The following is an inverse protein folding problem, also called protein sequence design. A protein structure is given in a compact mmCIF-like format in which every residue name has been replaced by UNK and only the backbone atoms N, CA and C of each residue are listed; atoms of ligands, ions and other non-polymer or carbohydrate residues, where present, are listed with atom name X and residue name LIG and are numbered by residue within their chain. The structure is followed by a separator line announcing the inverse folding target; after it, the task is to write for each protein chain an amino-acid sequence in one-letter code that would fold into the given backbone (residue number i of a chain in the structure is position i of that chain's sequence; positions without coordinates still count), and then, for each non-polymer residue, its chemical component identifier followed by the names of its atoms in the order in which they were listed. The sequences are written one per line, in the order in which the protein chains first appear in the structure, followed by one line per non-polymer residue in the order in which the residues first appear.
data_IF_289679563698
#
_entry.id   IF_289679563698
#
_cell.length_a   1.000
_cell.length_b   1.000
_cell.length_c   1.000
_cell.angle_alpha   90.00
_cell.angle_beta   90.00
_cell.angle_gamma   90.00
#
_symmetry.space_group_name_H-M   'P 1'
#
loop_
_entity.id
_entity.type
_entity.pdbx_description
1 polymer ?
#
# COMPACT_ATOMS: atom_id res chain seq x y z
N UNK A 1 -13.49 12.98 62.95
CA UNK A 1 -13.43 13.21 62.02
C UNK A 1 -14.88 12.46 60.98
N UNK A 2 -15.57 13.09 60.37
CA UNK A 2 -16.78 12.33 60.67
C UNK A 2 -16.84 11.51 58.84
N UNK A 3 -17.78 10.94 58.78
CA UNK A 3 -18.16 9.90 57.49
C UNK A 3 -18.03 11.23 55.82
N UNK A 4 -19.15 12.02 56.33
CA UNK A 4 -19.54 13.32 55.50
C UNK A 4 -18.09 13.58 54.84
N UNK A 5 -16.61 13.66 55.42
CA UNK A 5 -15.96 14.15 54.52
C UNK A 5 -15.34 12.92 53.94
N UNK A 6 -15.19 11.95 53.94
CA UNK A 6 -14.69 10.60 53.20
C UNK A 6 -15.45 10.26 52.27
N UNK A 7 -16.88 10.53 52.66
CA UNK A 7 -18.03 10.50 51.19
C UNK A 7 -17.96 11.48 50.19
N UNK A 8 -17.20 12.67 50.62
CA UNK A 8 -16.77 13.79 49.83
C UNK A 8 -15.54 13.77 49.02
N UNK A 9 -14.94 13.31 49.66
CA UNK A 9 -13.51 12.99 49.17
C UNK A 9 -13.54 11.72 48.23
N UNK A 10 -14.62 10.50 48.50
CA UNK A 10 -14.38 9.62 47.40
C UNK A 10 -15.48 10.08 45.97
N UNK A 11 -16.49 10.98 46.23
CA UNK A 11 -17.13 11.71 45.51
C UNK A 11 -15.89 12.25 44.15
N UNK A 12 -14.96 12.90 44.87
CA UNK A 12 -13.85 14.22 44.15
C UNK A 12 -13.43 12.90 43.31
N UNK A 13 -12.82 11.75 43.66
CA UNK A 13 -12.03 11.08 43.35
C UNK A 13 -12.90 10.36 41.91
N UNK A 14 -13.97 10.04 42.61
CA UNK A 14 -14.61 9.65 40.90
C UNK A 14 -14.76 10.33 39.94
N UNK A 15 -15.20 12.02 40.19
CA UNK A 15 -15.36 12.59 39.18
C UNK A 15 -14.53 12.92 38.20
N UNK A 16 -13.15 12.91 39.16
CA UNK A 16 -11.99 12.97 38.45
C UNK A 16 -11.44 11.76 37.15
N UNK A 17 -11.63 10.63 37.90
CA UNK A 17 -11.36 9.20 37.43
C UNK A 17 -12.44 9.16 36.06
N UNK A 18 -13.72 9.30 36.41
CA UNK A 18 -13.95 9.20 35.38
C UNK A 18 -14.00 10.42 34.26
N UNK A 19 -13.74 11.77 34.27
CA UNK A 19 -13.22 12.67 33.45
C UNK A 19 -11.85 11.93 33.08
N UNK A 20 -11.42 11.55 33.26
CA UNK A 20 -10.21 11.43 32.81
C UNK A 20 -10.07 10.04 31.67
N UNK A 21 -10.55 9.12 32.17
CA UNK A 21 -10.73 8.14 31.58
C UNK A 21 -11.58 8.21 29.97
N UNK A 22 -12.89 9.28 30.38
CA UNK A 22 -14.12 9.88 29.33
C UNK A 22 -12.60 10.61 27.96
N UNK A 23 -11.82 11.22 28.27
CA UNK A 23 -10.61 11.65 27.57
C UNK A 23 -9.37 10.86 27.26
N UNK A 24 -8.85 9.80 27.83
CA UNK A 24 -7.73 8.66 27.82
C UNK A 24 -9.01 7.33 26.83
N UNK A 25 -9.86 7.08 26.71
CA UNK A 25 -10.62 5.82 25.92
C UNK A 25 -10.19 6.26 24.51
N UNK A 26 -11.13 7.49 24.04
CA UNK A 26 -10.78 7.99 22.64
C UNK A 26 -9.44 8.21 22.18
N UNK A 27 -8.45 8.81 23.04
CA UNK A 27 -7.09 8.55 22.74
C UNK A 27 -6.45 7.23 22.19
N UNK A 28 -6.55 6.51 23.26
CA UNK A 28 -6.66 5.00 23.06
C UNK A 28 -6.84 4.21 22.02
N UNK A 29 -8.55 4.36 21.54
CA UNK A 29 -8.90 3.72 20.16
C UNK A 29 -7.67 4.66 18.97
N UNK A 30 -7.77 5.56 19.32
CA UNK A 30 -7.07 6.39 18.37
C UNK A 30 -5.95 5.90 18.27
N UNK A 31 -5.12 5.40 19.09
CA UNK A 31 -3.77 5.22 18.81
C UNK A 31 -3.46 3.86 18.03
N UNK A 32 -4.16 3.08 18.69
CA UNK A 32 -4.46 1.59 18.27
C UNK A 32 -4.59 1.52 17.04
N UNK A 33 -5.58 2.30 16.22
CA UNK A 33 -6.20 3.00 14.96
C UNK A 33 -4.90 2.95 14.07
N UNK A 34 -3.91 3.95 14.21
CA UNK A 34 -2.55 4.43 14.15
C UNK A 34 -1.18 3.22 13.45
N UNK A 35 -1.69 2.19 15.06
CA UNK A 35 -0.65 1.50 14.88
C UNK A 35 -1.05 0.03 14.20
N UNK A 36 -3.04 0.02 13.98
CA UNK A 36 -2.60 -1.80 12.87
C UNK A 36 -2.52 -1.28 11.59
N UNK A 37 -2.40 0.00 10.75
CA UNK A 37 -2.44 0.19 9.22
C UNK A 37 -0.89 -0.24 9.50
N UNK A 38 0.39 0.22 10.25
CA UNK A 38 1.57 -0.19 10.04
C UNK A 38 1.35 -2.00 9.59
N UNK A 39 1.60 -2.37 11.27
CA UNK A 39 0.89 -3.83 11.12
C UNK A 39 0.63 -4.31 10.39
N UNK A 40 -0.73 -4.69 9.69
CA UNK A 40 -1.32 -5.16 8.29
C UNK A 40 -0.21 -5.18 7.46
N UNK A 41 0.05 -3.81 6.79
CA UNK A 41 1.08 -3.34 5.81
C UNK A 41 2.14 -4.36 6.24
N UNK A 42 2.77 -4.43 7.01
CA UNK A 42 3.72 -5.37 7.35
C UNK A 42 4.00 -7.02 7.46
N UNK A 43 2.22 -7.37 7.76
CA UNK A 43 2.20 -8.69 7.90
C UNK A 43 1.97 -9.27 5.96
N UNK A 44 1.01 -7.96 5.13
CA UNK A 44 0.87 -8.59 4.01
C UNK A 44 2.13 -8.50 3.20
N UNK A 45 3.41 -7.51 3.37
CA UNK A 45 4.68 -8.05 3.02
C UNK A 45 5.27 -9.21 3.33
N UNK A 46 4.93 -9.80 4.74
CA UNK A 46 5.53 -10.90 4.83
C UNK A 46 5.10 -12.03 4.51
N UNK A 47 3.69 -12.01 4.25
CA UNK A 47 2.90 -13.26 3.99
C UNK A 47 2.01 -13.41 2.41
N UNK A 48 1.90 -11.88 1.79
CA UNK A 48 1.39 -11.82 0.43
C UNK A 48 2.70 -11.95 -0.54
N UNK A 49 2.44 -12.92 -1.13
CA UNK A 49 3.91 -13.14 -2.63
C UNK A 49 3.31 -11.86 -3.57
N UNK A 50 2.82 -11.01 -3.52
CA UNK A 50 2.43 -10.12 -4.14
C UNK A 50 3.31 -8.87 -3.75
N UNK A 51 3.68 -8.96 -2.62
CA UNK A 51 3.97 -8.03 -1.78
C UNK A 51 5.38 -8.19 -0.90
N UNK A 52 5.57 -9.39 -1.33
CA UNK A 52 7.26 -9.80 -0.68
C UNK A 52 8.20 -9.74 -2.06
N UNK A 53 8.95 -8.11 -1.68
CA UNK A 53 10.20 -8.24 -2.74
C UNK A 53 10.44 -6.55 -3.39
N UNK A 54 10.39 -6.88 -4.48
CA UNK A 54 10.39 -5.64 -5.38
C UNK A 54 9.44 -4.76 -6.60
N UNK A 55 9.27 -3.89 -7.18
CA UNK A 55 8.48 -3.55 -7.73
C UNK A 55 8.45 -5.10 -9.32
N UNK A 56 9.46 -5.55 -10.05
CA UNK A 56 9.44 -6.35 -10.57
C UNK A 56 8.63 -7.56 -10.16
N UNK A 57 8.52 -8.18 -8.92
CA UNK A 57 8.01 -9.09 -8.52
C UNK A 57 5.71 -8.88 -8.37
N UNK A 58 6.26 -7.67 -8.11
CA UNK A 58 4.46 -7.42 -7.74
C UNK A 58 3.97 -7.08 -9.55
N UNK A 59 5.11 -6.38 -10.81
CA UNK A 59 4.20 -6.37 -11.91
C UNK A 59 4.10 -8.12 -12.52
N UNK A 60 4.95 -9.16 -11.88
CA UNK A 60 5.01 -10.66 -12.72
C UNK A 60 3.22 -10.77 -12.02
N UNK A 61 2.98 -10.75 -10.62
CA UNK A 61 1.54 -11.03 -9.99
C UNK A 61 0.66 -10.42 -10.55
N UNK A 62 0.82 -8.79 -11.10
CA UNK A 62 -0.17 -8.36 -11.95
C UNK A 62 -0.17 -9.37 -12.86
N UNK A 63 0.70 -9.48 -13.98
CA UNK A 63 0.42 -10.33 -15.20
C UNK A 63 0.04 -11.80 -15.24
N UNK A 64 0.00 -12.42 -13.85
CA UNK A 64 -0.80 -13.46 -13.16
C UNK A 64 -1.94 -13.11 -13.69
N UNK A 65 -2.44 -12.49 -12.22
CA UNK A 65 -4.12 -12.07 -12.46
C UNK A 65 -4.42 -11.82 -13.62
N UNK A 66 -3.69 -10.84 -14.51
CA UNK A 66 -4.50 -10.19 -15.78
C UNK A 66 -4.88 -11.44 -16.68
N UNK A 67 -3.51 -12.08 -16.60
CA UNK A 67 -3.65 -13.51 -17.44
C UNK A 67 -4.85 -14.49 -17.41
N UNK A 68 -5.18 -14.17 -15.55
CA UNK A 68 -6.44 -15.31 -15.02
C UNK A 68 -7.60 -14.76 -15.57
N UNK A 69 -7.50 -13.46 -15.54
CA UNK A 69 -8.77 -12.86 -15.33
C UNK A 69 -9.30 -12.39 -17.04
N UNK A 70 -8.71 -12.53 -17.97
CA UNK A 70 -8.38 -12.52 -19.40
C UNK A 70 -9.33 -11.26 -19.59
N UNK A 71 -9.27 -10.37 -18.90
CA UNK A 71 -10.46 -8.99 -19.05
C UNK A 71 -9.44 -8.00 -19.71
N UNK A 72 -9.91 -8.05 -21.07
CA UNK A 72 -9.05 -6.76 -22.06
C UNK A 72 -8.89 -5.12 -21.52
N UNK A 73 -9.86 -5.05 -20.86
CA UNK A 73 -10.26 -3.72 -20.02
C UNK A 73 -9.43 -3.81 -18.84
N UNK A 74 -8.82 -4.43 -18.02
CA UNK A 74 -7.90 -4.16 -17.17
C UNK A 74 -6.61 -4.23 -18.18
N UNK A 75 -6.34 -5.15 -18.84
CA UNK A 75 -4.95 -5.27 -19.65
C UNK A 75 -4.86 -3.22 -19.93
N UNK A 76 -6.08 -3.08 -20.80
CA UNK A 76 -6.26 -1.53 -21.53
C UNK A 76 -5.63 -0.52 -20.17
N UNK A 77 -6.12 -0.91 -19.06
CA UNK A 77 -5.92 0.29 -18.03
C UNK A 77 -4.14 0.08 -17.69
N UNK A 78 -4.22 -1.36 -17.21
CA UNK A 78 -2.50 -1.45 -17.36
C UNK A 78 -1.53 -1.05 -18.40
N UNK A 79 -1.87 -1.17 -19.23
CA UNK A 79 -0.93 -0.51 -20.68
C UNK A 79 -0.80 1.07 -20.63
N UNK A 80 -2.07 1.37 -20.45
CA UNK A 80 -2.26 2.71 -20.35
C UNK A 80 -1.98 3.96 -19.47
N UNK A 81 -2.28 2.97 -18.55
CA UNK A 81 -2.44 3.94 -17.26
C UNK A 81 -2.15 2.94 -16.09
N UNK A 82 -0.64 2.47 -16.36
CA UNK A 82 -0.15 1.31 -15.36
C UNK A 82 0.19 1.86 -13.61
N UNK A 83 0.47 3.15 -13.52
CA UNK A 83 0.27 3.61 -12.30
C UNK A 83 -1.06 3.65 -11.59
N UNK A 84 -2.22 3.59 -12.12
CA UNK A 84 -3.42 4.14 -11.35
C UNK A 84 -3.97 2.42 -11.37
N UNK A 85 -3.74 1.52 -12.29
CA UNK A 85 -4.09 -0.09 -12.29
C UNK A 85 -3.40 -0.57 -11.02
N UNK A 86 -2.21 -0.63 -10.97
CA UNK A 86 -1.36 -0.67 -9.84
C UNK A 86 -2.12 -0.49 -8.62
N UNK A 87 -2.12 1.01 -8.69
CA UNK A 87 -2.17 1.23 -7.06
C UNK A 87 -4.29 0.82 -6.88
N UNK A 88 -5.06 0.30 -7.79
CA UNK A 88 -6.04 -0.39 -7.91
C UNK A 88 -6.10 -1.94 -7.09
N UNK A 89 -4.99 -2.21 -8.25
CA UNK A 89 -4.40 -3.81 -7.63
C UNK A 89 -4.34 -4.03 -6.47
N UNK A 90 -3.57 -2.48 -5.69
CA UNK A 90 -3.12 -3.26 -4.16
C UNK A 90 -4.20 -3.14 -3.34
N UNK A 91 -4.90 -2.28 -4.00
CA UNK A 91 -6.56 -1.51 -2.95
C UNK A 91 -6.96 -3.23 -3.00
N UNK A 92 -7.27 -3.67 -4.13
CA UNK A 92 -7.81 -4.72 -3.90
C UNK A 92 -7.67 -6.16 -3.28
N UNK A 93 -6.18 -6.05 -3.38
CA UNK A 93 -5.64 -7.28 -2.41
C UNK A 93 -5.48 -6.76 -0.73
N UNK A 94 -5.59 -5.53 -0.42
CA UNK A 94 -5.66 -5.05 0.98
C UNK A 94 -6.98 -5.75 1.53
N UNK A 95 -8.29 -5.56 0.05
CA UNK A 95 -9.92 -5.57 1.07
C UNK A 95 -9.66 -6.95 1.00
N UNK A 96 -9.46 -7.87 -0.11
CA UNK A 96 -9.32 -9.58 0.40
C UNK A 96 -8.58 -9.78 1.14
N UNK A 97 -7.13 -9.58 1.33
CA UNK A 97 -6.71 -9.70 2.47
C UNK A 97 -7.08 -9.68 3.90
N UNK A 98 -7.77 -8.49 4.14
CA UNK A 98 -8.64 -8.12 5.24
C UNK A 98 -9.92 -9.25 5.37
N UNK A 99 -10.61 -9.29 4.52
CA UNK A 99 -11.34 -9.96 4.29
C UNK A 99 -11.78 -11.43 4.79
N UNK A 100 -10.83 -12.32 4.18
CA UNK A 100 -9.89 -13.49 4.45
C UNK A 100 -9.12 -13.77 5.87
N UNK A 101 -8.00 -13.91 5.54
CA UNK A 101 -6.81 -14.49 6.67
C UNK A 101 -6.62 -13.33 7.39
N UNK A 102 -6.38 -12.00 6.77
CA UNK A 102 -6.24 -10.91 7.54
C UNK A 102 -7.13 -10.74 8.64
N UNK A 103 -8.69 -11.32 8.75
CA UNK A 103 -9.71 -10.95 9.99
C UNK A 103 -9.31 -11.43 10.95
N UNK A 104 -8.42 -12.65 11.66
CA UNK A 104 -8.07 -13.00 12.91
C UNK A 104 -6.74 -12.47 12.96
N UNK A 105 -5.46 -12.23 11.84
CA UNK A 105 -4.43 -11.31 11.87
C UNK A 105 -4.93 -10.18 12.94
N UNK A 106 -6.18 -9.15 12.27
CA UNK A 106 -6.25 -8.01 12.58
C UNK A 106 -6.80 -8.32 14.27
N UNK A 107 -7.84 -9.07 14.73
CA UNK A 107 -7.93 -9.32 16.08
C UNK A 107 -6.65 -9.44 16.90
N UNK A 108 -5.88 -10.35 16.54
CA UNK A 108 -4.30 -10.26 17.28
C UNK A 108 -3.53 -9.26 17.16
N UNK A 109 -3.22 -8.52 16.21
CA UNK A 109 -2.91 -7.17 16.40
C UNK A 109 -3.70 -6.10 17.16
N UNK A 110 -4.76 -6.04 17.29
CA UNK A 110 -5.91 -5.27 18.27
C UNK A 110 -5.46 -5.51 19.67
N UNK A 111 -5.72 -7.00 19.73
CA UNK A 111 -5.31 -7.59 21.21
C UNK A 111 -3.83 -7.68 21.38
N UNK A 112 -3.38 -7.48 21.14
CA UNK A 112 -1.25 -7.34 21.18
C UNK A 112 -1.43 -6.05 21.17
N UNK A 113 -2.26 -4.62 20.54
CA UNK A 113 -1.77 -3.16 20.94
C UNK A 113 -2.48 -2.87 21.87
N UNK A 114 -3.65 -3.26 22.64
CA UNK A 114 -4.68 -3.20 23.51
C UNK A 114 -3.78 -3.46 24.75
N UNK A 115 -3.11 -4.89 24.75
CA UNK A 115 -2.28 -5.36 25.89
C UNK A 115 -1.13 -4.76 26.32
N UNK A 116 -0.18 -4.11 25.14
CA UNK A 116 0.81 -3.25 25.23
C UNK A 116 0.31 -2.31 26.06
N UNK A 117 -0.90 -0.95 25.63
CA UNK A 117 -1.21 0.16 25.77
C UNK A 117 -1.64 0.10 27.71
N UNK A 118 -2.86 -1.01 27.47
CA UNK A 118 -2.97 -1.57 29.32
C UNK A 118 -1.85 -1.47 29.81
N UNK A 119 -0.76 -1.84 29.48
CA UNK A 119 0.27 -2.40 30.55
C UNK A 119 1.27 -1.17 30.93
N UNK A 120 0.96 0.25 29.69
CA UNK A 120 1.72 1.26 29.75
C UNK A 120 0.83 2.23 30.71
N UNK A 121 -0.73 2.40 30.62
CA UNK A 121 -1.43 2.79 31.65
C UNK A 121 -1.39 2.58 32.66
N UNK A 122 -1.17 1.52 33.34
CA UNK A 122 -1.16 0.64 34.48
C UNK A 122 0.31 1.12 35.04
N UNK A 123 1.33 0.85 34.09
CA UNK A 123 2.57 1.31 34.68
C UNK A 123 2.58 2.98 34.91
N UNK A 124 2.22 3.99 34.18
CA UNK A 124 1.76 5.16 34.45
C UNK A 124 1.22 5.62 35.66
N UNK A 125 -0.27 4.66 36.35
CA UNK A 125 -1.01 5.13 37.04
C UNK A 125 -0.03 4.45 38.21
N UNK A 126 0.68 3.63 38.74
CA UNK A 126 1.56 2.91 39.40
C UNK A 126 2.51 4.00 39.86
N UNK A 127 3.68 4.15 38.78
CA UNK A 127 4.61 5.04 38.87
C UNK A 127 4.32 6.75 39.19
N UNK A 128 3.10 7.43 38.82
CA UNK A 128 2.88 8.73 38.98
C UNK A 128 2.39 8.51 40.18
N UNK A 129 1.61 7.96 40.93
CA UNK A 129 0.67 7.39 42.39
C UNK A 129 1.87 7.63 43.22
N UNK A 130 2.81 6.79 43.05
CA UNK A 130 4.17 6.48 44.04
C UNK A 130 5.11 7.65 44.14
N UNK A 131 5.44 8.67 42.94
CA UNK A 131 6.33 10.05 43.05
C UNK A 131 5.58 10.58 43.75
N UNK A 132 3.84 10.55 43.14
CA UNK A 132 3.24 11.93 43.97
C UNK A 132 3.37 11.72 45.67
N UNK A 133 3.23 10.59 46.22
CA UNK A 133 3.01 10.27 47.29
C UNK A 133 4.46 10.95 48.66
N UNK A 134 5.28 11.15 47.46
CA UNK A 134 6.35 11.41 48.36
C UNK A 134 6.65 13.10 48.04
N UNK A 135 6.09 13.66 47.46
CA UNK A 135 5.90 15.30 47.19
C UNK A 135 5.18 15.83 47.72
N UNK A 136 4.40 15.51 48.38
CA UNK A 136 2.39 15.90 48.35
C UNK A 136 1.86 16.52 47.40
N UNK A 137 1.70 16.02 46.07
CA UNK A 137 1.77 16.67 44.47
C UNK A 137 0.22 16.65 44.86
N UNK A 138 -0.08 17.69 44.13
CA UNK A 138 -1.18 18.22 43.26
C UNK A 138 -1.93 17.03 42.64
N UNK A 139 -3.55 17.16 42.49
CA UNK A 139 -3.61 16.56 40.87
C UNK A 139 -3.25 16.83 39.76
N UNK A 140 -2.53 18.14 39.38
CA UNK A 140 -2.05 18.18 38.25
C UNK A 140 -0.65 17.99 38.37
N UNK A 141 0.51 18.52 39.35
CA UNK A 141 1.15 16.87 39.36
C UNK A 141 1.32 15.55 39.10
N UNK A 142 0.05 15.30 39.20
CA UNK A 142 0.01 13.56 39.30
C UNK A 142 -0.22 13.63 37.70
N UNK A 143 -0.97 14.82 37.07
CA UNK A 143 -1.59 14.23 35.72
C UNK A 143 -0.26 15.04 34.76
N UNK A 144 0.84 15.53 35.23
CA UNK A 144 2.02 15.72 34.81
C UNK A 144 2.61 14.16 34.29
N UNK A 145 2.98 13.63 35.62
CA UNK A 145 3.84 12.84 35.86
C UNK A 145 2.89 11.30 34.59
N UNK A 146 1.79 11.38 35.15
CA UNK A 146 1.20 10.47 34.06
C UNK A 146 0.65 10.36 32.51
N UNK A 147 0.62 11.72 32.06
CA UNK A 147 1.05 12.15 30.75
C UNK A 147 2.27 11.66 30.73
N UNK A 148 3.46 12.75 31.05
CA UNK A 148 4.55 11.98 30.29
C UNK A 148 5.04 10.39 30.03
N UNK A 149 4.51 10.22 31.32
CA UNK A 149 5.21 9.05 31.47
C UNK A 149 4.26 8.10 30.08
N UNK A 150 3.31 8.82 29.32
CA UNK A 150 2.09 8.13 28.52
C UNK A 150 2.70 8.49 26.75
N UNK A 151 3.80 9.32 26.88
CA UNK A 151 4.16 10.07 26.11
C UNK A 151 4.50 9.27 24.43
N UNK A 152 5.55 8.39 24.79
CA UNK A 152 6.51 7.15 24.30
C UNK A 152 5.08 6.49 23.53
N UNK A 153 3.95 5.91 23.51
CA UNK A 153 3.21 5.31 23.47
C UNK A 153 1.59 5.40 23.08
N UNK A 154 1.37 6.71 23.71
CA UNK A 154 0.25 7.28 23.40
C UNK A 154 0.06 8.59 23.31
N UNK A 155 -0.83 8.86 22.53
CA UNK A 155 -1.27 10.21 21.87
C UNK A 155 -1.84 11.03 22.90
N UNK A 156 -1.77 11.13 23.87
CA UNK A 156 -3.00 11.86 24.87
C UNK A 156 -2.12 13.07 25.39
N UNK A 157 -2.94 14.38 25.33
CA UNK A 157 -2.12 15.48 25.37
C UNK A 157 -2.48 16.13 27.04
N UNK A 158 -1.83 16.71 27.40
CA UNK A 158 -2.06 17.07 29.52
C UNK A 158 -2.80 18.59 29.18
N UNK A 159 -2.77 18.80 27.85
CA UNK A 159 -3.74 20.21 27.67
C UNK A 159 -5.44 20.00 28.01
N UNK A 160 -5.63 18.52 27.69
CA UNK A 160 -7.17 18.46 27.36
C UNK A 160 -7.68 17.63 28.65
N UNK A 161 -6.89 17.96 29.88
CA UNK A 161 -7.16 17.65 31.52
C UNK A 161 -6.81 18.95 32.02
N UNK A 162 -7.26 20.18 31.82
CA UNK A 162 -6.96 22.01 32.19
C UNK A 162 -7.87 21.45 33.68
N UNK A 163 -9.47 20.98 33.22
CA UNK A 163 -10.46 20.83 33.75
C UNK A 163 -10.49 20.25 34.99
N UNK A 164 -9.49 19.20 35.37
CA UNK A 164 -9.59 18.75 36.74
C UNK A 164 -8.39 18.90 37.45
N UNK A 165 -7.31 20.09 36.93
CA UNK A 165 -6.07 19.94 37.53
C UNK A 165 -6.22 20.70 38.66
N UNK A 166 -7.07 21.01 39.17
CA UNK A 166 -7.28 21.74 40.48
C UNK A 166 -8.35 21.22 41.57
N UNK A 167 -8.80 19.67 41.04
CA UNK A 167 -9.30 19.38 41.95
C UNK A 167 -8.18 18.76 43.38
N UNK A 168 -8.96 18.50 44.62
CA UNK A 168 -8.39 18.18 45.67
C UNK A 168 -8.12 17.10 45.51
N UNK A 169 -7.46 16.05 45.75
CA UNK A 169 -7.26 14.91 45.74
C UNK A 169 -6.19 14.76 46.83
N UNK A 170 -6.72 14.00 47.91
CA UNK A 170 -5.87 14.04 49.27
C UNK A 170 -5.51 12.24 49.73
N UNK A 171 -6.19 11.50 49.02
CA UNK A 171 -6.06 9.67 48.88
C UNK A 171 -5.63 9.75 47.56
N UNK A 172 -3.99 9.56 47.43
CA UNK A 172 -3.40 8.98 46.24
C UNK A 172 -3.47 7.61 45.83
N UNK A 173 -3.65 6.57 46.79
CA UNK A 173 -3.80 5.27 46.91
C UNK A 173 -5.38 5.03 46.30
N UNK A 174 -6.45 5.47 46.91
CA UNK A 174 -7.16 5.42 46.29
C UNK A 174 -7.98 6.29 44.98
N UNK A 175 -7.28 7.01 44.86
CA UNK A 175 -7.29 7.13 43.22
C UNK A 175 -6.34 6.17 42.60
N UNK A 176 -5.48 5.80 42.61
CA UNK A 176 -4.68 4.56 41.74
C UNK A 176 -5.49 3.30 42.04
N UNK A 177 -6.64 2.91 43.11
CA UNK A 177 -7.63 1.92 43.27
C UNK A 177 -8.42 2.17 42.05
N UNK A 178 -8.85 3.58 41.96
CA UNK A 178 -9.97 3.65 40.98
C UNK A 178 -9.86 3.60 39.65
N UNK A 179 -8.65 4.14 39.25
CA UNK A 179 -8.31 4.24 38.20
C UNK A 179 -7.68 2.98 37.50
N UNK A 180 -7.41 2.24 38.55
CA UNK A 180 -6.95 0.63 37.77
C UNK A 180 -8.13 0.00 38.21
N UNK A 181 -8.99 -0.24 38.97
CA UNK A 181 -10.38 -0.97 38.79
C UNK A 181 -11.13 -0.60 37.51
N UNK A 182 -11.19 0.87 36.59
CA UNK A 182 -11.60 1.30 35.67
C UNK A 182 -10.79 0.79 34.43
N UNK A 183 -9.93 0.16 34.78
CA UNK A 183 -8.85 0.19 33.41
C UNK A 183 -9.63 -1.20 32.91
N UNK A 184 -9.86 -1.86 33.07
CA UNK A 184 -10.17 -3.11 32.86
C UNK A 184 -12.00 -3.08 31.60
N UNK A 185 -12.82 -2.43 32.36
CA UNK A 185 -13.73 -1.79 31.33
C UNK A 185 -13.89 -1.20 30.60
N UNK A 186 -12.93 -0.10 30.67
CA UNK A 186 -12.68 0.71 29.39
C UNK A 186 -11.66 0.46 28.38
N UNK A 187 -11.10 -0.76 28.68
CA UNK A 187 -9.74 -1.47 27.79
C UNK A 187 -11.20 -2.06 27.03
N UNK A 188 -11.83 -2.99 27.63
CA UNK A 188 -13.11 -3.49 26.43
C UNK A 188 -13.89 -2.88 25.77
N UNK A 189 -14.14 -1.49 26.30
CA UNK A 189 -14.76 -0.31 25.88
C UNK A 189 -14.01 -0.28 24.37
N UNK A 190 -12.80 -0.09 24.33
CA UNK A 190 -11.72 0.72 23.47
C UNK A 190 -11.78 -1.30 22.38
N UNK A 191 -12.01 -1.95 22.87
CA UNK A 191 -12.08 -3.33 21.97
C UNK A 191 -12.62 -3.35 21.02
N UNK A 192 -14.05 -3.17 21.60
CA UNK A 192 -15.58 -3.11 21.07
C UNK A 192 -15.47 -2.25 20.02
N UNK A 193 -15.29 -0.89 20.07
CA UNK A 193 -14.74 0.12 18.82
C UNK A 193 -13.87 -0.05 17.84
N UNK A 194 -12.87 -0.55 18.36
CA UNK A 194 -11.69 -1.11 17.32
C UNK A 194 -12.36 -2.50 16.47
N UNK A 195 -12.64 -3.09 17.18
CA UNK A 195 -13.50 -4.25 16.38
C UNK A 195 -14.58 -4.14 15.42
N UNK A 196 -15.59 -3.00 15.40
CA UNK A 196 -16.19 -2.55 14.57
C UNK A 196 -15.77 -1.52 13.50
N UNK A 197 -14.53 -1.74 13.32
CA UNK A 197 -14.03 -0.46 12.15
C UNK A 197 -13.78 -0.97 11.02
N UNK A 198 -14.58 0.07 10.53
CA UNK A 198 -14.69 -0.27 8.63
C UNK A 198 -13.09 -0.47 8.55
N UNK A 199 -13.06 -1.77 7.86
CA UNK A 199 -11.63 -1.92 6.87
C UNK A 199 -11.10 -0.03 6.21
N UNK A 200 -12.10 -0.12 5.27
CA UNK A 200 -12.11 0.68 4.01
C UNK A 200 -11.38 2.24 5.00
N UNK A 201 -11.78 2.21 6.74
CA UNK A 201 -10.74 3.67 6.68
C UNK A 201 -9.10 3.05 6.72
N UNK A 202 -9.02 2.33 7.27
CA UNK A 202 -7.38 1.79 7.14
C UNK A 202 -6.92 1.80 5.56
N UNK A 203 -7.80 1.39 4.45
CA UNK A 203 -7.12 0.90 3.06
C UNK A 203 -6.23 1.69 2.79
N UNK A 204 -6.34 3.06 2.59
CA UNK A 204 -5.99 4.28 2.64
C UNK A 204 -4.20 4.47 2.35
N UNK A 205 -4.54 4.21 3.86
CA UNK A 205 -3.37 4.16 4.59
C UNK A 205 -1.97 3.07 4.54
N UNK A 206 -2.64 1.82 4.54
CA UNK A 206 -1.89 0.76 4.45
C UNK A 206 -1.57 0.26 2.36
N UNK A 207 -2.40 1.14 1.52
CA UNK A 207 -2.17 1.22 0.39
C UNK A 207 -1.53 2.20 -0.03
N UNK A 208 -0.85 3.40 1.01
CA UNK A 208 0.40 4.00 0.82
C UNK A 208 1.53 3.80 1.08
N UNK A 209 1.27 2.76 1.92
CA UNK A 209 3.07 2.33 2.88
C UNK A 209 3.33 1.08 1.71
N UNK A 210 2.27 0.29 1.27
CA UNK A 210 2.48 -0.39 0.09
C UNK A 210 3.06 0.16 -1.29
N UNK A 211 2.55 1.06 -1.69
CA UNK A 211 2.66 1.83 -3.25
C UNK A 211 4.18 2.35 -2.39
N UNK A 212 4.14 3.08 -1.88
CA UNK A 212 6.12 3.64 -1.36
C UNK A 212 6.64 2.14 -1.35
N UNK A 213 6.99 1.50 -0.58
CA UNK A 213 7.63 0.24 -0.65
C UNK A 213 7.95 -0.36 -2.29
N UNK A 214 7.02 -0.22 -3.04
CA UNK A 214 6.66 -0.91 -4.35
C UNK A 214 6.60 0.01 -5.36
N UNK A 215 7.06 0.91 -5.05
CA UNK A 215 7.59 2.41 -5.69
C UNK A 215 8.33 2.09 -6.82
N UNK A 216 8.69 2.86 -7.97
CA UNK A 216 9.23 2.75 -9.05
C UNK A 216 9.29 3.84 -10.00
N UNK A 217 9.90 3.80 -11.30
CA UNK A 217 9.54 4.76 -12.60
C UNK A 217 8.40 4.36 -13.22
N UNK A 218 7.97 5.13 -13.77
CA UNK A 218 6.72 5.04 -14.60
C UNK A 218 6.49 5.25 -16.09
N UNK A 219 8.08 5.44 -16.34
CA UNK A 219 7.87 6.12 -17.59
C UNK A 219 8.10 4.87 -18.51
N UNK A 220 7.07 4.95 -19.91
CA UNK A 220 7.10 3.56 -20.36
C UNK A 220 8.00 3.76 -21.69
N UNK A 221 8.37 2.76 -22.81
CA UNK A 221 9.25 2.61 -23.54
C UNK A 221 7.94 3.20 -24.58
N UNK A 222 8.83 4.00 -25.48
CA UNK A 222 7.62 5.14 -26.60
C UNK A 222 7.32 3.78 -27.72
N UNK A 223 7.85 3.10 -27.31
CA UNK A 223 7.53 1.79 -28.86
C UNK A 223 6.71 0.66 -28.48
N UNK A 224 6.75 0.35 -27.32
CA UNK A 224 5.88 -1.01 -27.08
C UNK A 224 5.18 -0.74 -25.71
N UNK A 225 5.68 0.60 -24.62
CA UNK A 225 4.54 0.72 -23.67
C UNK A 225 5.47 -0.02 -22.07
N UNK A 226 6.34 -0.90 -22.18
CA UNK A 226 6.81 -1.52 -21.25
C UNK A 226 7.34 -0.33 -20.70
N UNK A 227 6.92 -0.74 -19.14
CA UNK A 227 7.13 -0.06 -17.44
C UNK A 227 8.73 -0.24 -17.31
N UNK A 228 9.56 1.74 -17.18
CA UNK A 228 11.11 0.81 -16.58
C UNK A 228 10.92 0.23 -15.23
N UNK A 229 11.89 -0.32 -15.24
CA UNK A 229 11.73 -1.55 -13.61
C UNK A 229 13.10 -1.20 -13.07
N UNK A 230 13.16 0.47 -13.07
CA UNK A 230 14.52 1.23 -12.28
C UNK A 230 13.29 1.16 -10.77
N UNK A 231 13.62 1.08 -9.54
CA UNK A 231 12.81 1.22 -8.24
C UNK A 231 12.88 2.48 -7.91
N UNK A 232 13.53 3.19 -8.51
CA UNK A 232 13.83 4.40 -8.04
C UNK A 232 12.97 5.68 -8.54
N UNK A 233 11.54 6.46 -8.73
CA UNK A 233 11.11 7.16 -9.32
C UNK A 233 12.16 8.78 -9.52
N UNK A 234 11.87 9.26 -10.81
CA UNK A 234 12.29 9.96 -11.21
C UNK A 234 14.07 9.92 -11.40
N UNK A 235 14.20 8.88 -11.68
CA UNK A 235 15.85 8.74 -11.48
C UNK A 235 16.75 9.21 -12.91
N UNK A 236 17.56 9.91 -12.59
CA UNK A 236 18.44 10.26 -13.69
C UNK A 236 19.16 8.84 -15.09
N UNK A 237 19.56 8.99 -15.39
CA UNK A 237 20.47 7.82 -16.80
C UNK A 237 18.81 7.18 -17.56
N UNK A 238 19.31 6.16 -18.18
CA UNK A 238 18.55 5.82 -19.21
C UNK A 238 17.25 4.78 -18.51
N UNK A 239 16.30 4.80 -19.09
CA UNK A 239 15.62 3.86 -18.72
C UNK A 239 15.42 2.33 -19.74
N UNK A 240 15.28 1.57 -18.88
CA UNK A 240 15.38 0.19 -19.94
C UNK A 240 14.46 -0.71 -18.84
N UNK A 241 13.73 -1.73 -19.47
CA UNK A 241 13.13 -3.13 -18.94
C UNK A 241 13.96 -4.34 -19.37
N UNK A 242 14.01 -5.86 -19.04
CA UNK A 242 14.37 -6.52 -19.51
C UNK A 242 13.50 -6.93 -20.87
N UNK A 243 12.45 -6.86 -20.43
CA UNK A 243 11.67 -7.76 -21.51
C UNK A 243 10.32 -6.41 -22.58
N UNK A 244 11.07 -5.97 -23.34
CA UNK A 244 9.47 -5.18 -24.34
C UNK A 244 8.47 -6.32 -24.90
N UNK A 245 8.06 -5.69 -25.54
CA UNK A 245 6.75 -6.26 -26.07
C UNK A 245 6.60 -6.09 -27.33
N UNK A 246 5.34 -7.00 -28.36
CA UNK A 246 5.35 -6.43 -29.39
C UNK A 246 4.72 -5.22 -29.89
N UNK A 247 5.31 -4.12 -30.61
CA UNK A 247 4.84 -2.62 -31.05
C UNK A 247 3.16 -2.84 -31.08
N UNK A 248 2.80 -3.99 -31.50
CA UNK A 248 1.08 -4.20 -31.85
C UNK A 248 0.50 -3.53 -30.59
N UNK A 249 0.94 -3.86 -29.48
CA UNK A 249 0.31 -3.33 -27.94
C UNK A 249 0.16 -2.11 -27.73
N UNK A 250 1.14 -1.60 -28.31
CA UNK A 250 0.90 0.03 -28.45
C UNK A 250 0.10 0.41 -29.44
N UNK A 251 -0.59 -0.45 -30.40
CA UNK A 251 -1.14 -0.16 -31.58
C UNK A 251 0.02 0.36 -32.69
N UNK A 252 1.27 0.46 -32.72
CA UNK A 252 2.12 0.46 -33.85
C UNK A 252 2.09 -0.44 -35.14
N UNK A 253 1.54 0.20 -36.53
CA UNK A 253 1.81 -0.07 -37.79
C UNK A 253 2.75 -0.15 -38.62
N UNK A 254 2.99 -0.81 -39.50
CA UNK A 254 3.83 -0.38 -40.64
C UNK A 254 3.77 0.81 -41.77
N UNK A 255 4.51 1.10 -42.11
CA UNK A 255 4.55 3.05 -42.42
C UNK A 255 3.52 2.67 -43.56
N UNK A 256 2.63 3.68 -43.72
CA UNK A 256 1.81 3.86 -44.40
C UNK A 256 0.62 2.41 -44.78
N UNK A 257 0.74 1.39 -44.10
CA UNK A 257 -0.27 0.72 -43.71
C UNK A 257 -1.62 0.86 -42.73
N UNK A 258 -2.14 -0.23 -42.64
CA UNK A 258 -2.58 -0.44 -41.77
C UNK A 258 -2.47 -1.80 -40.75
N UNK A 259 -1.80 -2.28 -41.17
CA UNK A 259 -0.69 -3.48 -40.42
C UNK A 259 -0.19 -3.23 -39.61
N UNK A 260 -0.22 -4.24 -38.02
CA UNK A 260 0.13 -4.36 -37.41
C UNK A 260 1.45 -4.44 -37.48
N UNK A 261 2.76 -3.54 -36.45
CA UNK A 261 3.78 -4.62 -36.22
C UNK A 261 4.13 -5.34 -34.77
N UNK A 262 4.56 -7.06 -35.39
CA UNK A 262 4.65 -7.77 -34.52
C UNK A 262 5.75 -7.89 -33.54
N UNK A 263 6.77 -7.10 -34.34
CA UNK A 263 8.12 -7.17 -33.96
C UNK A 263 8.51 -6.15 -32.18
N UNK A 264 9.32 -6.92 -31.98
CA UNK A 264 9.79 -6.69 -30.38
C UNK A 264 10.75 -5.32 -30.82
N UNK A 265 10.95 -4.34 -29.67
CA UNK A 265 11.72 -3.27 -30.06
C UNK A 265 13.25 -4.00 -29.86
N UNK A 266 13.03 -5.04 -28.99
CA UNK A 266 14.47 -5.76 -29.30
C UNK A 266 15.45 -6.19 -30.59
N UNK A 267 14.27 -7.28 -31.32
CA UNK A 267 14.56 -6.92 -32.67
C UNK A 267 14.45 -6.14 -33.75
N UNK A 268 13.89 -4.99 -33.59
CA UNK A 268 14.13 -3.78 -33.91
C UNK A 268 15.14 -3.24 -34.03
N UNK A 269 15.58 -3.07 -33.02
CA UNK A 269 17.16 -2.45 -33.02
C UNK A 269 18.04 -3.26 -33.19
N UNK A 270 18.29 -4.63 -33.71
CA UNK A 270 19.18 -4.90 -34.52
C UNK A 270 18.51 -5.12 -35.92
N UNK A 271 17.71 -4.67 -36.88
CA UNK A 271 17.16 -5.13 -37.80
C UNK A 271 17.27 -3.69 -38.60
N UNK A 272 17.37 -3.58 -40.18
CA UNK A 272 17.39 -2.53 -41.07
C UNK A 272 16.18 -1.89 -41.14
N UNK A 273 15.72 -2.22 -40.20
CA UNK A 273 14.06 -1.34 -40.69
C UNK A 273 14.30 -0.21 -40.13
N UNK A 274 13.13 1.08 -39.86
CA UNK A 274 13.09 2.21 -39.72
C UNK A 274 12.28 2.50 -38.83
N UNK A 275 12.72 3.41 -38.09
CA UNK A 275 11.55 4.22 -37.07
C UNK A 275 11.00 4.98 -38.11
N UNK A 276 9.62 5.24 -38.33
CA UNK A 276 8.94 6.62 -38.77
C UNK A 276 8.42 7.49 -37.69
N UNK A 277 8.44 8.41 -37.97
CA UNK A 277 8.21 9.45 -36.38
C UNK A 277 6.67 10.31 -37.53
N UNK A 278 6.09 10.94 -36.77
CA UNK A 278 5.02 11.67 -36.89
C UNK A 278 5.36 12.94 -38.48
N UNK A 279 6.54 13.32 -38.19
CA UNK A 279 7.00 13.79 -38.86
C UNK A 279 7.67 13.24 -40.63
N UNK A 280 7.39 12.48 -40.68
CA UNK A 280 7.63 11.62 -41.88
C UNK A 280 9.25 11.27 -41.96
N UNK A 281 9.93 11.94 -40.85
CA UNK A 281 11.38 11.14 -40.63
C UNK A 281 11.33 9.79 -40.30
N UNK A 282 12.74 9.26 -41.62
CA UNK A 282 12.93 8.02 -41.07
C UNK A 282 13.99 7.64 -40.65
N UNK A 283 14.20 7.24 -39.64
CA UNK A 283 15.81 6.72 -38.65
C UNK A 283 15.84 5.24 -38.30
N UNK A 284 17.28 4.71 -38.81
CA UNK A 284 17.24 3.36 -38.86
C UNK A 284 17.16 2.70 -37.42
N UNK A 285 16.24 1.84 -37.08
CA UNK A 285 16.03 1.58 -35.39
C UNK A 285 17.19 1.23 -34.56
N UNK A 286 18.42 0.84 -35.21
CA UNK A 286 19.65 0.95 -34.80
C UNK A 286 20.10 2.67 -34.41
N UNK A 287 19.20 3.44 -34.39
CA UNK A 287 20.47 4.80 -34.13
C UNK A 287 19.05 5.34 -33.55
N UNK A 288 17.57 4.83 -33.49
CA UNK A 288 16.49 4.92 -32.62
C UNK A 288 16.75 6.39 -31.76
N UNK A 289 17.46 6.75 -30.65
CA UNK A 289 17.62 7.36 -29.82
C UNK A 289 17.84 8.99 -30.90
N UNK A 290 18.32 8.49 -31.82
CA UNK A 290 17.69 10.19 -32.65
C UNK A 290 16.90 11.17 -32.72
N UNK A 291 15.81 9.93 -32.53
CA UNK A 291 14.38 10.74 -32.53
C UNK A 291 14.24 12.01 -31.44
N UNK A 292 15.01 11.81 -30.30
CA UNK A 292 15.16 12.48 -29.56
C UNK A 292 13.87 12.40 -27.98
N UNK A 293 13.41 13.45 -27.80
CA UNK A 293 12.57 13.19 -26.49
C UNK A 293 12.64 11.81 -25.66
N UNK A 294 11.48 11.21 -25.44
CA UNK A 294 11.67 9.83 -24.68
C UNK A 294 12.01 8.85 -25.30
N UNK A 295 12.80 8.40 -26.96
CA UNK A 295 13.23 7.91 -27.32
C UNK A 295 14.84 7.96 -27.16
N UNK A 296 15.38 8.97 -27.16
CA UNK A 296 16.86 9.31 -26.65
C UNK A 296 17.12 9.06 -25.15
N UNK A 297 16.22 9.00 -24.13
CA UNK A 297 16.40 8.97 -22.90
C UNK A 297 16.18 6.95 -22.57
N UNK A 298 15.63 6.17 -23.48
CA UNK A 298 15.62 4.80 -22.93
C UNK A 298 16.96 3.98 -23.57
N UNK A 299 17.13 3.28 -23.28
CA UNK A 299 18.10 1.62 -23.64
C UNK A 299 17.53 0.70 -23.91
N UNK A 300 17.48 0.27 -24.72
CA UNK A 300 16.85 -1.02 -26.16
C UNK A 300 18.10 -1.44 -26.39
N UNK A 301 18.29 -2.84 -25.77
CA UNK A 301 19.20 -3.76 -26.39
C UNK A 301 18.75 -5.45 -27.32
N UNK A 302 19.57 -5.49 -28.02
CA UNK A 302 19.02 -6.45 -28.52
C UNK A 302 18.72 -8.01 -27.43
N UNK A 303 17.61 -9.00 -27.99
CA UNK A 303 17.41 -9.75 -27.00
C UNK A 303 16.53 -11.21 -28.13
N UNK A 304 16.75 -12.08 -27.87
CA UNK A 304 16.39 -13.40 -28.67
C UNK A 304 15.21 -14.05 -27.50
N UNK A 305 14.82 -13.91 -26.16
CA UNK A 305 14.06 -14.34 -25.31
C UNK A 305 12.55 -14.90 -25.86
N UNK A 306 12.27 -15.74 -25.61
CA UNK A 306 10.87 -16.20 -26.19
C UNK A 306 10.09 -15.36 -26.36
N UNK A 307 9.80 -14.77 -25.13
CA UNK A 307 8.30 -14.08 -24.22
C UNK A 307 7.10 -14.24 -24.80
N UNK A 308 6.61 -15.55 -23.83
CA UNK A 308 5.35 -16.17 -24.77
C UNK A 308 4.23 -15.21 -24.09
N UNK A 309 4.12 -14.84 -23.04
CA UNK A 309 3.34 -13.71 -22.50
C UNK A 309 2.33 -12.98 -23.38
N UNK A 310 3.41 -11.61 -23.70
CA UNK A 310 2.90 -10.74 -24.61
C UNK A 310 2.37 -11.33 -26.62
N UNK A 311 2.78 -12.40 -26.62
CA UNK A 311 2.49 -13.32 -27.85
C UNK A 311 1.13 -13.74 -28.10
N UNK A 312 1.13 -14.37 -26.41
CA UNK A 312 -0.18 -15.11 -26.07
C UNK A 312 -1.50 -13.79 -26.40
N UNK A 313 -0.64 -13.01 -25.25
CA UNK A 313 -1.77 -11.43 -25.31
C UNK A 313 -2.35 -11.44 -26.67
N UNK A 314 -1.73 -10.57 -27.55
CA UNK A 314 -2.33 -10.61 -28.98
C UNK A 314 -2.77 -11.40 -29.54
N UNK A 315 -2.65 -12.43 -29.53
CA UNK A 315 -3.53 -13.64 -30.58
C UNK A 315 -4.58 -13.89 -29.62
N UNK A 316 -5.07 -14.15 -28.12
CA UNK A 316 -5.68 -13.90 -27.53
C UNK A 316 -6.83 -12.83 -27.51
N UNK A 317 -6.39 -11.33 -27.59
CA UNK A 317 -6.73 -10.37 -27.73
C UNK A 317 -6.95 -9.55 -29.04
N UNK A 318 -6.99 -11.07 -30.08
CA UNK A 318 -6.81 -9.79 -31.70
C UNK A 318 -7.90 -9.00 -31.89
N UNK A 319 -8.35 -9.86 -31.97
CA UNK A 319 -10.28 -8.79 -32.17
C UNK A 319 -9.97 -7.21 -31.65
N UNK A 320 -9.83 -7.34 -30.74
CA UNK A 320 -10.22 -6.60 -29.59
C UNK A 320 -9.05 -5.34 -29.75
N UNK A 321 -7.79 -5.45 -29.79
CA UNK A 321 -6.79 -4.76 -30.48
C UNK A 321 -6.88 -4.03 -31.85
N UNK A 322 -7.77 -4.89 -33.26
CA UNK A 322 -8.34 -4.60 -34.26
C UNK A 322 -9.33 -3.59 -34.08
N UNK A 323 -10.05 -3.71 -33.31
CA UNK A 323 -11.49 -2.75 -32.99
C UNK A 323 -10.71 -1.71 -32.35
N UNK A 324 -10.02 -1.61 -30.60
CA UNK A 324 -9.51 -0.61 -30.34
C UNK A 324 -8.62 0.37 -31.18
N UNK A 325 -7.60 0.05 -32.06
CA UNK A 325 -6.79 0.59 -32.53
C UNK A 325 -7.37 0.77 -34.42
N UNK A 326 -8.16 -0.06 -34.66
CA UNK A 326 -8.39 -0.06 -36.22
C UNK A 326 -7.50 -0.14 -37.13
N UNK A 327 -6.83 -1.08 -36.66
CA UNK A 327 -5.64 -2.12 -37.72
C UNK A 327 -5.74 -3.32 -37.47
N UNK A 328 -5.23 -4.32 -38.46
CA UNK A 328 -5.18 -5.92 -39.10
C UNK A 328 -4.11 -6.20 -38.81
N UNK A 329 -4.17 -7.81 -38.41
CA UNK A 329 -3.10 -8.51 -38.29
C UNK A 329 -3.65 -9.35 -39.59
N UNK A 330 -2.78 -9.11 -40.61
CA UNK A 330 -2.70 -9.23 -42.27
C UNK A 330 -1.79 -8.93 -42.95
N UNK A 331 -1.40 -9.57 -43.98
CA UNK A 331 0.04 -9.65 -44.35
C UNK A 331 1.17 -8.98 -43.85
N UNK A 332 1.95 -8.46 -43.82
CA UNK A 332 3.15 -7.96 -42.56
C UNK A 332 3.00 -7.87 -41.39
N UNK A 333 1.84 -7.63 -40.78
CA UNK A 333 0.97 -7.73 -39.11
C UNK A 333 0.46 -9.41 -39.33
N UNK A 334 0.54 -10.34 -40.21
CA UNK A 334 -0.25 -11.18 -40.03
C UNK A 334 0.68 -12.36 -38.79
N UNK A 335 -0.37 -12.07 -38.07
CA UNK A 335 0.43 -13.52 -36.53
C UNK A 335 0.59 -14.56 -37.11
N UNK A 336 2.30 -15.29 -36.34
CA UNK A 336 2.75 -16.45 -37.01
C UNK A 336 1.82 -17.38 -36.42
N UNK A 337 1.67 -18.29 -36.92
CA UNK A 337 0.39 -19.65 -36.41
C UNK A 337 1.74 -20.36 -35.28
N UNK A 338 2.85 -19.98 -35.06
CA UNK A 338 3.36 -20.17 -33.72
C UNK A 338 2.65 -19.66 -32.42
N UNK A 339 2.43 -18.79 -33.14
CA UNK A 339 1.79 -17.69 -31.77
C UNK A 339 0.20 -18.64 -30.98
N UNK A 340 -0.34 -19.06 -31.88
CA UNK A 340 -1.78 -19.38 -31.60
C UNK A 340 -1.63 -20.56 -30.96
N UNK A 341 -0.36 -21.46 -31.31
CA UNK A 341 -0.21 -22.96 -29.99
C UNK A 341 0.22 -21.77 -28.77
N UNK A 342 0.30 -20.66 -28.26
CA UNK A 342 0.92 -20.77 -27.06
C UNK A 342 -0.73 -20.55 -26.15
N UNK A 343 -0.85 -21.27 -24.91
CA UNK A 343 -1.72 -21.03 -24.38
C UNK A 343 -1.59 -20.79 -22.92
N UNK A 344 -2.57 -20.21 -22.35
CA UNK A 344 -2.53 -19.62 -21.12
C UNK A 344 -2.04 -20.22 -20.01
N UNK A 345 -1.80 -21.53 -20.06
CA UNK A 345 -0.87 -22.09 -19.12
C UNK A 345 0.60 -22.26 -19.20
N UNK A 346 0.92 -22.16 -20.83
CA UNK A 346 2.14 -21.58 -20.80
C UNK A 346 2.86 -20.62 -20.28
N UNK A 347 1.78 -19.10 -20.67
CA UNK A 347 2.30 -18.36 -20.51
C UNK A 347 2.40 -17.91 -18.27
N UNK A 348 1.56 -18.45 -17.87
CA UNK A 348 1.31 -18.85 -16.29
C UNK A 348 2.42 -19.69 -15.71
N UNK A 349 2.77 -20.40 -16.54
CA UNK A 349 4.31 -21.22 -15.94
C UNK A 349 5.60 -20.47 -16.22
N UNK A 350 5.73 -19.84 -17.21
CA UNK A 350 6.85 -19.29 -17.48
C UNK A 350 6.86 -17.78 -16.46
N UNK A 351 5.79 -17.64 -16.05
CA UNK A 351 5.76 -16.79 -14.94
C UNK A 351 6.12 -17.13 -13.46
N UNK A 352 6.00 -18.09 -13.37
CA UNK A 352 5.89 -19.13 -12.12
C UNK A 352 7.94 -18.72 -12.15
#
# INVERSE_FOLDING_TARGET
MSFKISCQGATSIKTFVDFLWNKLTPAVSNTIRKKMAPQIAGDMRATCPAFSGNRSNLEKHILISLAQEENFNNYWQYLHNPQSFVKNYIENQIKSYCSDKGSEKMKTFLKMSLDAIKNDILSAIHEATEIAKDKRSTASGWLDLFCDKLRSDLIFPRKDLISIEHQEIKDMEFLKEAMCKALDPEMNRVEQNCLYMPVEEMVPEIQKMLSEHLSGCWKQCPCCRAICTNTIPTHDGDHSVPFHRPQAVNGISWYKTNNFVLDYCTSLVASDCFLVLDNDRHIPYKNYRQAGGDYATWSITPDTSAQPYWKWFVCHFRSKLEEKYQKRFIDKGKIPDAWEKITKQNVLDDLK
#
